data_IF_361782527371
#
_entry.id   IF_361782527371
#
_cell.length_a   1.000
_cell.length_b   1.000
_cell.length_c   1.000
_cell.angle_alpha   90.00
_cell.angle_beta   90.00
_cell.angle_gamma   90.00
#
_symmetry.space_group_name_H-M   'P 1'
#
loop_
_entity.id
_entity.type
_entity.pdbx_description
1 polymer ?
2 polymer ?
3 polymer ?
#
loop_
_entity_poly.entity_id
_entity_poly.type
_entity_poly.pdbx_seq_one_letter_code
_entity_poly.pdbx_strand_id
2 'polydeoxyribonucleotide' '(DT)(DA)(DA)(DT)(DG)(DT)(DC)(DA)(DA)(DA)(DT)(DA)(DT)(DT)(DG)(DA)(DC)(DA)' ?
3 'polydeoxyribonucleotide' '(DT)(DG)(DT)(DC)(DA)(DA)(DT)(DA)(DT)(DT)(DT)(DG)(DA)(DC)(DA)(DT)(DT)(DA)' ?
#
# COMPACT_ATOMS: atom_id res chain seq x y z
N UNK A 10 -18.45 24.97 2.51
CA UNK A 10 -17.07 25.14 2.05
C UNK A 10 -16.61 23.96 1.19
N UNK A 11 -16.39 24.20 -0.11
CA UNK A 11 -15.94 23.11 -1.00
C UNK A 11 -14.57 22.59 -0.64
N UNK A 12 -14.02 21.65 -1.41
CA UNK A 12 -12.76 21.05 -1.00
C UNK A 12 -11.73 20.97 -2.13
N UNK A 13 -12.14 20.48 -3.29
CA UNK A 13 -11.24 20.48 -4.44
C UNK A 13 -11.02 21.90 -4.96
N UNK A 14 -12.12 22.60 -5.26
CA UNK A 14 -12.03 24.00 -5.66
C UNK A 14 -11.57 24.95 -4.57
N UNK A 15 -11.25 24.42 -3.38
CA UNK A 15 -10.79 25.23 -2.27
C UNK A 15 -9.27 25.38 -2.25
N UNK A 16 -8.55 24.47 -2.89
CA UNK A 16 -7.11 24.39 -2.77
C UNK A 16 -6.41 25.38 -3.70
N UNK A 17 -5.14 25.67 -3.38
CA UNK A 17 -4.35 26.60 -4.16
C UNK A 17 -4.00 25.98 -5.52
N UNK A 18 -3.88 26.83 -6.53
CA UNK A 18 -3.65 26.33 -7.89
C UNK A 18 -2.41 25.46 -7.96
N UNK A 19 -1.36 25.84 -7.22
CA UNK A 19 -0.10 25.10 -7.31
C UNK A 19 -0.29 23.64 -6.92
N UNK A 20 -1.08 23.37 -5.86
CA UNK A 20 -1.27 21.99 -5.45
C UNK A 20 -1.91 21.17 -6.55
N UNK A 21 -2.92 21.72 -7.21
CA UNK A 21 -3.55 21.00 -8.31
C UNK A 21 -2.57 20.85 -9.46
N UNK A 22 -1.68 21.83 -9.65
CA UNK A 22 -0.67 21.69 -10.69
C UNK A 22 0.36 20.63 -10.31
N UNK A 23 0.81 20.66 -9.05
CA UNK A 23 1.75 19.64 -8.57
C UNK A 23 1.13 18.26 -8.69
N UNK A 24 -0.10 18.12 -8.17
CA UNK A 24 -0.74 16.83 -8.11
C UNK A 24 -1.09 16.32 -9.50
N UNK A 25 -1.26 17.21 -10.48
CA UNK A 25 -1.54 16.73 -11.82
C UNK A 25 -0.31 16.05 -12.42
N UNK A 26 0.89 16.57 -12.17
CA UNK A 26 2.09 15.88 -12.62
C UNK A 26 2.17 14.48 -12.06
N UNK A 27 1.88 14.34 -10.76
CA UNK A 27 1.95 13.03 -10.11
C UNK A 27 0.89 12.09 -10.67
N UNK A 28 -0.39 12.51 -10.63
CA UNK A 28 -1.49 11.60 -10.91
C UNK A 28 -1.80 11.47 -12.40
N UNK A 29 -1.69 12.56 -13.15
CA UNK A 29 -2.04 12.56 -14.57
C UNK A 29 -0.81 12.34 -15.45
N UNK A 30 0.25 13.11 -15.21
CA UNK A 30 1.48 12.98 -15.99
C UNK A 30 2.34 11.81 -15.54
N UNK A 31 1.93 11.10 -14.48
CA UNK A 31 2.66 9.94 -14.02
C UNK A 31 3.97 10.24 -13.33
N UNK A 32 4.34 11.51 -13.19
CA UNK A 32 5.61 11.90 -12.58
C UNK A 32 5.68 11.46 -11.13
N UNK A 33 6.90 11.32 -10.63
CA UNK A 33 7.08 10.90 -9.26
C UNK A 33 7.01 12.10 -8.33
N UNK A 34 6.79 11.81 -7.04
CA UNK A 34 6.73 12.88 -6.05
C UNK A 34 8.08 13.56 -5.90
N UNK A 35 9.14 12.78 -5.68
CA UNK A 35 10.48 13.34 -5.64
C UNK A 35 10.82 14.06 -6.94
N UNK A 36 10.30 13.57 -8.07
CA UNK A 36 10.54 14.25 -9.35
C UNK A 36 10.02 15.68 -9.33
N UNK A 37 8.69 15.85 -9.24
CA UNK A 37 8.10 17.18 -9.21
C UNK A 37 8.63 18.00 -8.04
N UNK A 38 9.08 17.33 -6.97
CA UNK A 38 9.72 18.03 -5.86
C UNK A 38 10.96 18.80 -6.33
N UNK A 39 11.95 18.07 -6.87
CA UNK A 39 13.13 18.74 -7.40
C UNK A 39 12.81 19.64 -8.58
N UNK A 40 11.80 19.28 -9.38
CA UNK A 40 11.39 20.12 -10.50
C UNK A 40 10.98 21.51 -10.02
N UNK A 41 10.01 21.57 -9.12
CA UNK A 41 9.53 22.84 -8.60
C UNK A 41 10.21 23.22 -7.29
N UNK A 42 11.32 22.56 -6.96
CA UNK A 42 12.18 23.04 -5.89
C UNK A 42 11.59 22.92 -4.51
N UNK A 43 10.77 21.90 -4.27
CA UNK A 43 10.16 21.72 -2.97
C UNK A 43 10.59 20.38 -2.39
N UNK A 44 10.37 20.22 -1.08
CA UNK A 44 10.71 18.97 -0.42
C UNK A 44 9.77 17.86 -0.88
N UNK A 45 10.26 16.62 -0.80
CA UNK A 45 9.43 15.47 -1.17
C UNK A 45 8.33 15.20 -0.15
N UNK A 46 8.43 15.80 1.05
CA UNK A 46 7.35 15.67 2.04
C UNK A 46 6.22 16.64 1.72
N UNK A 47 6.57 17.81 1.21
CA UNK A 47 5.55 18.78 0.85
C UNK A 47 4.71 18.26 -0.31
N UNK A 48 5.34 17.65 -1.31
CA UNK A 48 4.61 17.10 -2.45
C UNK A 48 3.73 15.93 -2.01
N UNK A 49 4.18 15.15 -1.02
CA UNK A 49 3.36 14.06 -0.50
C UNK A 49 2.09 14.61 0.15
N UNK A 50 2.22 15.60 1.02
CA UNK A 50 1.06 16.21 1.62
C UNK A 50 0.23 16.97 0.60
N UNK A 51 0.90 17.61 -0.37
CA UNK A 51 0.18 18.33 -1.42
C UNK A 51 -0.72 17.40 -2.21
N UNK A 52 -0.20 16.25 -2.62
CA UNK A 52 -0.99 15.25 -3.33
C UNK A 52 -2.06 14.66 -2.40
N UNK A 53 -1.70 14.40 -1.14
CA UNK A 53 -2.62 13.76 -0.22
C UNK A 53 -3.90 14.57 -0.04
N UNK A 54 -3.78 15.90 0.03
CA UNK A 54 -4.97 16.74 0.15
C UNK A 54 -5.90 16.56 -1.05
N UNK A 55 -5.33 16.34 -2.23
CA UNK A 55 -6.15 16.09 -3.41
C UNK A 55 -6.84 14.73 -3.31
N UNK A 56 -6.11 13.71 -2.86
CA UNK A 56 -6.70 12.37 -2.81
C UNK A 56 -7.75 12.28 -1.70
N UNK A 57 -7.56 13.03 -0.61
CA UNK A 57 -8.55 13.03 0.47
C UNK A 57 -9.82 13.80 0.09
N UNK A 58 -9.72 14.83 -0.75
CA UNK A 58 -10.92 15.51 -1.25
C UNK A 58 -11.59 14.67 -2.32
N UNK A 59 -10.80 14.08 -3.23
CA UNK A 59 -11.35 13.12 -4.18
C UNK A 59 -11.91 11.89 -3.50
N UNK A 60 -11.44 11.56 -2.30
CA UNK A 60 -12.04 10.53 -1.47
C UNK A 60 -13.08 11.11 -0.53
N UNK A 61 -13.29 12.43 -0.58
CA UNK A 61 -14.34 13.10 0.18
C UNK A 61 -14.30 12.69 1.66
N UNK A 62 -13.10 12.44 2.17
CA UNK A 62 -12.88 12.02 3.54
C UNK A 62 -12.04 13.09 4.23
N UNK A 63 -11.90 13.07 5.56
CA UNK A 63 -11.05 14.06 6.23
C UNK A 63 -9.61 14.01 5.75
N UNK A 64 -8.97 15.18 5.74
CA UNK A 64 -7.58 15.27 5.28
C UNK A 64 -6.63 14.58 6.23
N UNK A 65 -6.86 14.71 7.55
CA UNK A 65 -6.04 14.04 8.55
C UNK A 65 -6.12 12.53 8.49
N UNK A 66 -7.11 11.98 7.79
CA UNK A 66 -7.22 10.54 7.68
C UNK A 66 -6.03 9.97 6.91
N UNK A 67 -5.58 8.81 7.35
CA UNK A 67 -4.46 8.11 6.73
C UNK A 67 -4.96 6.85 6.07
N UNK A 68 -4.42 6.57 4.88
CA UNK A 68 -4.74 5.33 4.18
C UNK A 68 -3.94 4.19 4.78
N UNK A 69 -4.53 3.00 4.79
CA UNK A 69 -3.89 1.81 5.31
C UNK A 69 -4.26 0.62 4.43
N UNK A 70 -3.28 0.07 3.71
CA UNK A 70 -3.45 -1.13 2.90
C UNK A 70 -2.73 -2.27 3.59
N UNK A 71 -3.45 -3.37 3.82
CA UNK A 71 -3.06 -4.39 4.78
C UNK A 71 -3.64 -5.73 4.36
N UNK A 72 -2.92 -6.80 4.69
CA UNK A 72 -3.39 -8.16 4.48
C UNK A 72 -3.88 -8.70 5.82
N UNK A 73 -5.12 -9.19 5.85
CA UNK A 73 -5.71 -9.61 7.11
C UNK A 73 -6.59 -10.81 6.90
N UNK A 74 -6.73 -11.68 7.90
CA UNK A 74 -7.68 -12.78 7.80
C UNK A 74 -9.08 -12.26 7.52
N UNK A 75 -9.90 -13.03 6.79
CA UNK A 75 -11.23 -12.51 6.40
C UNK A 75 -12.10 -12.09 7.58
N UNK A 76 -12.08 -12.86 8.66
CA UNK A 76 -12.77 -12.44 9.88
C UNK A 76 -12.42 -11.01 10.21
N UNK A 77 -11.15 -10.76 10.53
CA UNK A 77 -10.70 -9.42 10.86
C UNK A 77 -10.69 -8.46 9.67
N UNK A 78 -10.77 -8.97 8.44
CA UNK A 78 -10.82 -8.07 7.29
C UNK A 78 -12.19 -7.42 7.16
N UNK A 79 -13.26 -8.14 7.46
CA UNK A 79 -14.58 -7.50 7.49
C UNK A 79 -14.70 -6.58 8.70
N UNK A 80 -13.96 -6.88 9.78
CA UNK A 80 -13.89 -5.97 10.92
C UNK A 80 -13.42 -4.58 10.49
N UNK A 81 -12.28 -4.51 9.78
CA UNK A 81 -11.73 -3.21 9.40
C UNK A 81 -12.56 -2.58 8.28
N UNK A 82 -13.06 -3.40 7.35
CA UNK A 82 -13.92 -2.87 6.30
C UNK A 82 -15.16 -2.20 6.88
N UNK A 83 -15.60 -2.66 8.04
CA UNK A 83 -16.73 -2.05 8.73
C UNK A 83 -16.32 -0.76 9.43
N UNK A 84 -15.08 -0.68 9.90
CA UNK A 84 -14.60 0.54 10.55
C UNK A 84 -14.63 1.72 9.60
N UNK A 85 -14.22 1.51 8.36
CA UNK A 85 -14.32 2.58 7.36
C UNK A 85 -15.76 3.03 7.20
N UNK A 86 -16.70 2.10 7.24
CA UNK A 86 -18.11 2.44 7.14
C UNK A 86 -18.57 3.24 8.36
N UNK A 87 -18.23 2.76 9.56
CA UNK A 87 -18.59 3.45 10.80
C UNK A 87 -17.74 4.68 11.04
N UNK A 88 -16.84 5.02 10.12
CA UNK A 88 -16.15 6.29 10.13
C UNK A 88 -16.66 7.23 9.05
N UNK A 89 -16.77 6.73 7.81
CA UNK A 89 -17.39 7.53 6.75
C UNK A 89 -18.76 8.02 7.17
N UNK A 90 -19.54 7.16 7.82
CA UNK A 90 -20.88 7.49 8.30
C UNK A 90 -20.88 7.99 9.74
N UNK A 91 -19.70 8.24 10.32
CA UNK A 91 -19.60 8.93 11.59
C UNK A 91 -19.42 10.43 11.37
N UNK A 92 -18.40 10.81 10.60
CA UNK A 92 -18.23 12.22 10.25
C UNK A 92 -19.46 12.73 9.50
N UNK A 93 -20.09 11.86 8.71
CA UNK A 93 -21.30 12.26 7.98
C UNK A 93 -22.40 12.73 8.92
N UNK A 94 -22.45 12.17 10.13
CA UNK A 94 -23.38 12.60 11.17
C UNK A 94 -22.88 13.80 11.96
N UNK A 95 -21.56 13.91 12.18
CA UNK A 95 -21.02 15.06 12.89
C UNK A 95 -21.16 16.36 12.13
N UNK A 96 -21.29 16.30 10.80
CA UNK A 96 -21.34 17.55 10.03
C UNK A 96 -22.68 18.26 10.15
N UNK A 97 -23.77 17.50 10.31
CA UNK A 97 -25.11 18.08 10.33
C UNK A 97 -25.67 18.25 11.73
N UNK A 98 -25.07 17.65 12.76
CA UNK A 98 -25.61 17.67 14.12
C UNK A 98 -24.72 18.34 15.15
N UNK A 99 -23.41 18.41 14.94
CA UNK A 99 -22.54 19.09 15.88
C UNK A 99 -22.88 20.59 15.99
N UNK A 100 -23.44 21.19 14.93
CA UNK A 100 -23.95 22.55 15.03
C UNK A 100 -25.09 22.63 16.05
N UNK A 101 -25.63 21.49 16.47
CA UNK A 101 -26.64 21.40 17.52
C UNK A 101 -26.03 21.02 18.88
N UNK A 102 -24.83 21.54 19.15
CA UNK A 102 -24.24 21.53 20.49
C UNK A 102 -24.72 22.72 21.31
N UNK A 103 -26.02 23.03 21.31
CA UNK A 103 -26.58 24.29 21.87
C UNK A 103 -27.26 24.06 23.21
N UNK B 2 7.73 -24.72 -7.74
CA UNK B 2 6.57 -23.85 -7.90
C UNK B 2 6.09 -23.89 -9.36
N UNK B 3 4.78 -24.07 -9.56
CA UNK B 3 4.22 -24.14 -10.90
C UNK B 3 3.29 -22.95 -11.18
N UNK B 4 2.00 -23.23 -11.37
CA UNK B 4 0.99 -22.18 -11.36
C UNK B 4 0.70 -21.67 -9.95
N UNK B 5 1.40 -22.19 -8.95
CA UNK B 5 1.36 -21.60 -7.62
C UNK B 5 1.97 -20.22 -7.61
N UNK B 6 2.92 -19.96 -8.53
CA UNK B 6 3.51 -18.63 -8.64
C UNK B 6 2.48 -17.62 -9.09
N UNK B 7 1.86 -17.86 -10.24
CA UNK B 7 0.87 -16.95 -10.79
C UNK B 7 -0.21 -16.62 -9.78
N UNK B 8 -0.45 -17.51 -8.81
CA UNK B 8 -1.37 -17.22 -7.74
C UNK B 8 -0.74 -16.43 -6.61
N UNK B 9 0.57 -16.28 -6.60
CA UNK B 9 1.21 -15.48 -5.55
C UNK B 9 1.28 -14.00 -5.89
N UNK B 10 1.01 -13.62 -7.15
CA UNK B 10 1.20 -12.24 -7.61
C UNK B 10 0.51 -11.20 -6.72
N UNK B 11 -0.78 -11.33 -6.37
CA UNK B 11 -1.37 -10.31 -5.47
C UNK B 11 -0.53 -10.03 -4.23
N UNK B 12 -0.09 -11.08 -3.54
CA UNK B 12 0.75 -10.92 -2.35
C UNK B 12 2.17 -10.50 -2.69
N UNK B 13 2.54 -10.52 -3.97
CA UNK B 13 3.84 -10.04 -4.44
C UNK B 13 3.84 -8.55 -4.69
N UNK B 14 2.87 -7.83 -4.17
CA UNK B 14 2.92 -6.39 -4.21
C UNK B 14 4.17 -5.86 -3.55
N UNK B 15 4.42 -4.57 -3.76
CA UNK B 15 5.56 -3.81 -3.25
C UNK B 15 6.87 -4.22 -3.92
N UNK B 16 6.86 -5.22 -4.80
CA UNK B 16 8.00 -5.65 -5.58
C UNK B 16 7.79 -5.25 -7.04
N UNK B 17 8.87 -5.11 -7.79
CA UNK B 17 8.69 -4.69 -9.17
C UNK B 17 8.56 -5.88 -10.09
N UNK B 18 8.27 -5.58 -11.36
CA UNK B 18 8.04 -6.65 -12.31
C UNK B 18 9.34 -7.38 -12.63
N UNK B 19 10.43 -6.62 -12.79
CA UNK B 19 11.73 -7.25 -13.02
C UNK B 19 12.10 -8.17 -11.85
N UNK B 20 11.93 -7.69 -10.61
CA UNK B 20 12.16 -8.56 -9.46
C UNK B 20 11.22 -9.77 -9.48
N UNK B 21 10.01 -9.59 -9.97
CA UNK B 21 9.08 -10.71 -10.06
C UNK B 21 9.41 -11.61 -11.24
N UNK B 22 9.62 -11.00 -12.42
CA UNK B 22 10.01 -11.79 -13.59
C UNK B 22 11.27 -12.61 -13.32
N UNK B 23 12.26 -12.01 -12.66
CA UNK B 23 13.54 -12.68 -12.41
C UNK B 23 13.33 -13.89 -11.52
N UNK B 24 12.65 -13.69 -10.39
CA UNK B 24 12.41 -14.80 -9.47
C UNK B 24 11.55 -15.88 -10.11
N UNK B 25 10.78 -15.56 -11.15
CA UNK B 25 9.96 -16.58 -11.80
C UNK B 25 10.79 -17.47 -12.71
N UNK B 26 11.89 -16.94 -13.24
CA UNK B 26 12.80 -17.78 -14.02
C UNK B 26 13.46 -18.84 -13.14
N UNK B 27 13.70 -18.51 -11.86
CA UNK B 27 14.30 -19.46 -10.94
C UNK B 27 13.27 -20.43 -10.38
N UNK B 28 12.20 -19.91 -9.79
CA UNK B 28 11.29 -20.76 -9.03
C UNK B 28 10.43 -21.65 -9.92
N UNK B 29 10.10 -21.19 -11.12
CA UNK B 29 9.21 -21.92 -12.02
C UNK B 29 9.97 -22.45 -13.24
N UNK B 30 10.62 -21.56 -13.98
CA UNK B 30 11.38 -21.98 -15.17
C UNK B 30 12.56 -22.88 -14.83
N UNK B 31 12.91 -23.02 -13.55
CA UNK B 31 14.00 -23.88 -13.17
C UNK B 31 15.38 -23.33 -13.47
N UNK B 32 15.49 -22.10 -13.95
CA UNK B 32 16.80 -21.53 -14.21
C UNK B 32 17.57 -21.37 -12.89
N UNK B 33 18.88 -21.15 -13.01
CA UNK B 33 19.70 -21.00 -11.82
C UNK B 33 19.88 -19.52 -11.48
N UNK B 34 20.05 -19.25 -10.18
CA UNK B 34 20.25 -17.88 -9.72
C UNK B 34 21.47 -17.25 -10.40
N UNK B 35 22.62 -17.93 -10.35
CA UNK B 35 23.83 -17.35 -10.91
C UNK B 35 23.72 -17.19 -12.43
N UNK B 36 22.97 -18.06 -13.10
CA UNK B 36 22.81 -17.93 -14.54
C UNK B 36 22.02 -16.67 -14.90
N UNK B 37 20.87 -16.46 -14.25
CA UNK B 37 20.06 -15.28 -14.56
C UNK B 37 20.72 -14.02 -14.07
N UNK B 38 21.53 -14.10 -13.00
CA UNK B 38 22.24 -12.91 -12.54
C UNK B 38 23.17 -12.38 -13.63
N UNK B 39 23.82 -13.30 -14.36
CA UNK B 39 24.62 -12.90 -15.52
C UNK B 39 23.74 -12.46 -16.67
N UNK B 40 22.56 -13.08 -16.80
CA UNK B 40 21.65 -12.72 -17.89
C UNK B 40 21.21 -11.28 -17.78
N UNK B 41 20.80 -10.86 -16.58
CA UNK B 41 20.34 -9.49 -16.38
C UNK B 41 21.26 -8.70 -15.45
N UNK B 42 22.56 -8.73 -15.76
CA UNK B 42 23.56 -7.86 -15.16
C UNK B 42 23.44 -7.57 -13.68
N UNK B 43 23.40 -8.60 -12.86
CA UNK B 43 23.12 -8.46 -11.44
C UNK B 43 24.11 -9.30 -10.63
N UNK B 44 24.29 -8.93 -9.37
CA UNK B 44 25.00 -9.80 -8.45
C UNK B 44 24.18 -11.06 -8.20
N UNK B 45 24.87 -12.16 -7.96
CA UNK B 45 24.16 -13.39 -7.59
C UNK B 45 23.55 -13.29 -6.21
N UNK B 46 24.02 -12.35 -5.38
CA UNK B 46 23.40 -12.16 -4.07
C UNK B 46 22.04 -11.51 -4.20
N UNK B 47 21.88 -10.58 -5.15
CA UNK B 47 20.60 -9.94 -5.35
C UNK B 47 19.54 -10.94 -5.78
N UNK B 48 19.89 -11.79 -6.75
CA UNK B 48 18.93 -12.79 -7.24
C UNK B 48 18.58 -13.76 -6.12
N UNK B 49 19.53 -14.05 -5.23
CA UNK B 49 19.19 -14.78 -4.02
C UNK B 49 18.15 -14.03 -3.20
N UNK B 50 18.42 -12.75 -2.92
CA UNK B 50 17.50 -11.96 -2.13
C UNK B 50 16.18 -11.71 -2.88
N UNK B 51 16.24 -11.62 -4.20
CA UNK B 51 15.02 -11.38 -4.99
C UNK B 51 14.02 -12.51 -4.80
N UNK B 52 14.45 -13.76 -4.99
CA UNK B 52 13.52 -14.86 -4.84
C UNK B 52 13.14 -15.03 -3.37
N UNK B 53 14.10 -14.86 -2.46
CA UNK B 53 13.82 -15.01 -1.03
C UNK B 53 12.71 -14.07 -0.60
N UNK B 54 12.64 -12.90 -1.23
CA UNK B 54 11.52 -11.99 -1.04
C UNK B 54 10.21 -12.62 -1.52
N UNK B 55 10.21 -13.11 -2.75
CA UNK B 55 9.05 -13.77 -3.31
C UNK B 55 8.66 -14.98 -2.45
N UNK B 56 9.65 -15.71 -1.94
CA UNK B 56 9.38 -16.92 -1.17
C UNK B 56 8.81 -16.56 0.20
N UNK B 57 9.48 -15.64 0.90
CA UNK B 57 9.01 -15.24 2.22
C UNK B 57 7.61 -14.65 2.15
N UNK B 58 7.34 -13.82 1.14
CA UNK B 58 5.99 -13.27 0.97
C UNK B 58 4.94 -14.36 0.94
N UNK B 59 5.28 -15.55 0.44
CA UNK B 59 4.36 -16.68 0.49
C UNK B 59 4.12 -17.11 1.93
N UNK B 60 5.20 -17.31 2.69
CA UNK B 60 5.06 -17.76 4.08
C UNK B 60 4.42 -16.69 4.97
N UNK B 61 4.67 -15.42 4.68
CA UNK B 61 4.19 -14.35 5.55
C UNK B 61 2.67 -14.25 5.55
N UNK B 62 2.05 -14.37 4.37
CA UNK B 62 0.61 -14.18 4.22
C UNK B 62 0.00 -15.46 3.67
N UNK B 63 -0.92 -16.10 4.40
CA UNK B 63 -1.69 -17.20 3.80
C UNK B 63 -2.60 -16.69 2.68
N UNK B 64 -2.88 -17.59 1.73
CA UNK B 64 -3.75 -17.24 0.61
C UNK B 64 -5.19 -16.98 1.02
N UNK B 65 -5.56 -17.29 2.27
CA UNK B 65 -6.91 -17.01 2.75
C UNK B 65 -7.08 -15.54 3.10
N UNK B 66 -6.03 -14.87 3.55
CA UNK B 66 -6.14 -13.48 3.98
C UNK B 66 -6.58 -12.60 2.81
N UNK B 67 -7.24 -11.50 3.14
CA UNK B 67 -7.80 -10.59 2.15
C UNK B 67 -7.02 -9.28 2.16
N UNK B 68 -6.88 -8.67 0.98
CA UNK B 68 -6.20 -7.38 0.87
C UNK B 68 -7.24 -6.26 0.99
N UNK B 69 -7.01 -5.36 1.93
CA UNK B 69 -7.95 -4.29 2.24
C UNK B 69 -7.20 -2.96 2.28
N UNK B 70 -7.65 -2.01 1.47
CA UNK B 70 -7.08 -0.67 1.40
C UNK B 70 -8.13 0.31 1.90
N UNK B 71 -7.82 1.01 3.00
CA UNK B 71 -8.84 1.68 3.80
C UNK B 71 -8.30 3.02 4.30
N UNK B 72 -9.18 4.02 4.35
CA UNK B 72 -8.88 5.34 4.89
C UNK B 72 -9.51 5.48 6.27
N UNK B 73 -8.69 5.77 7.28
CA UNK B 73 -9.12 5.78 8.66
C UNK B 73 -8.64 7.02 9.39
N UNK B 74 -9.33 7.43 10.45
CA UNK B 74 -8.77 8.38 11.40
C UNK B 74 -7.41 7.90 11.90
N UNK B 75 -6.47 8.81 12.15
CA UNK B 75 -5.15 8.41 12.66
C UNK B 75 -5.19 7.52 13.89
N UNK B 76 -6.16 7.72 14.77
CA UNK B 76 -6.30 6.86 15.94
C UNK B 76 -6.47 5.40 15.54
N UNK B 77 -7.44 5.13 14.68
CA UNK B 77 -7.79 3.77 14.31
C UNK B 77 -6.91 3.21 13.21
N UNK B 78 -6.21 4.07 12.47
CA UNK B 78 -5.29 3.56 11.45
C UNK B 78 -4.16 2.76 12.07
N UNK B 79 -3.68 3.17 13.24
CA UNK B 79 -2.66 2.41 13.94
C UNK B 79 -3.19 1.08 14.43
N UNK B 80 -4.45 1.05 14.87
CA UNK B 80 -5.01 -0.18 15.42
C UNK B 80 -4.96 -1.30 14.40
N UNK B 81 -5.58 -1.10 13.24
CA UNK B 81 -5.53 -2.10 12.18
C UNK B 81 -4.09 -2.39 11.78
N UNK B 82 -3.26 -1.34 11.68
CA UNK B 82 -1.84 -1.54 11.42
C UNK B 82 -1.21 -2.45 12.45
N UNK B 83 -1.33 -2.09 13.73
CA UNK B 83 -0.71 -2.86 14.80
C UNK B 83 -1.27 -4.28 14.85
N UNK B 84 -2.57 -4.46 14.56
CA UNK B 84 -3.15 -5.79 14.64
C UNK B 84 -2.67 -6.70 13.52
N UNK B 85 -2.35 -6.15 12.35
CA UNK B 85 -1.71 -6.96 11.32
C UNK B 85 -0.33 -7.43 11.76
N UNK B 86 0.43 -6.55 12.42
CA UNK B 86 1.70 -6.98 13.00
C UNK B 86 1.49 -8.15 13.94
N UNK B 87 0.54 -8.01 14.88
CA UNK B 87 0.20 -9.12 15.77
C UNK B 87 -0.36 -10.31 14.99
N UNK B 88 -0.99 -10.06 13.83
CA UNK B 88 -1.52 -11.14 13.02
C UNK B 88 -0.43 -11.84 12.21
N UNK B 89 0.51 -11.08 11.65
CA UNK B 89 1.67 -11.70 11.03
C UNK B 89 2.57 -12.36 12.06
N UNK B 90 2.64 -11.79 13.27
CA UNK B 90 3.43 -12.41 14.32
C UNK B 90 2.90 -13.80 14.65
N UNK B 91 1.58 -13.97 14.66
CA UNK B 91 0.99 -15.25 15.04
C UNK B 91 1.18 -16.30 13.96
N UNK B 92 1.20 -15.89 12.70
CA UNK B 92 1.49 -16.83 11.62
C UNK B 92 2.97 -17.19 11.65
N UNK B 93 3.82 -16.22 12.04
CA UNK B 93 5.26 -16.41 11.94
C UNK B 93 5.77 -17.52 12.86
N UNK B 94 5.29 -17.59 14.11
CA UNK B 94 5.89 -18.57 15.00
C UNK B 94 5.33 -19.97 14.76
N UNK B 95 4.26 -20.10 13.96
CA UNK B 95 3.80 -21.43 13.54
C UNK B 95 4.81 -22.11 12.64
N UNK B 96 5.48 -21.37 11.76
CA UNK B 96 6.60 -21.92 11.00
C UNK B 96 7.72 -22.25 11.97
N UNK B 97 8.00 -23.54 12.14
CA UNK B 97 8.79 -23.96 13.29
C UNK B 97 9.45 -25.31 13.00
N UNK B 98 8.64 -26.34 12.75
CA UNK B 98 9.12 -27.71 12.49
C UNK B 98 10.03 -28.23 13.61
#
# INVERSE_FOLDING_TARGET
MTAAAFDDLRPRLGRLTEETIDIAREVLVEGKSQSDVARERGLSRQRVSSMVKSVVSAANEIPREWQRVEVWLPPNLAEKVRQMEADAKADVARKNQLTDAALEHHHHHH
MTAAAFDDLRPRLGRLTEETIDIAREVLVEGKSQSDVARERGLSRQRVSSMVKSVVSAANEIPREWQRVEVWLPPNLAEKVRQMEADAKADVARKNQLTDAALEHHHHHH
#
